data_IF_208312817097
#
_entry.id   IF_208312817097
#
_cell.length_a   1.000
_cell.length_b   1.000
_cell.length_c   1.000
_cell.angle_alpha   90.00
_cell.angle_beta   90.00
_cell.angle_gamma   90.00
#
_symmetry.space_group_name_H-M   'P 1'
#
loop_
_entity.id
_entity.type
_entity.pdbx_description
1 polymer ?
#
# COMPACT_ATOMS: atom_id res chain seq x y z
N UNK A 1 13.34 -3.99 11.03
CA UNK A 1 12.10 -3.19 10.96
C UNK A 1 11.92 -3.08 9.11
N UNK A 2 12.81 -2.26 8.62
CA UNK A 2 12.67 -1.42 7.62
C UNK A 2 12.54 -2.31 6.27
N UNK A 3 13.25 -3.63 5.98
CA UNK A 3 13.45 -4.52 5.38
C UNK A 3 12.46 -5.69 5.15
N UNK A 4 11.88 -6.15 6.53
CA UNK A 4 10.69 -6.89 6.18
C UNK A 4 9.55 -6.29 5.79
N UNK A 5 9.26 -5.06 6.12
CA UNK A 5 8.03 -4.15 5.38
C UNK A 5 8.30 -4.02 3.80
N UNK A 6 9.15 -3.61 3.35
CA UNK A 6 9.46 -4.21 1.96
C UNK A 6 9.43 -5.47 1.55
N UNK A 7 10.04 -6.30 2.11
CA UNK A 7 10.02 -7.70 1.70
C UNK A 7 8.61 -7.59 1.58
N UNK A 8 7.51 -7.49 2.52
CA UNK A 8 6.23 -7.88 2.82
C UNK A 8 4.83 -7.08 1.57
N UNK A 9 5.50 -5.72 0.81
CA UNK A 9 5.01 -5.02 0.34
C UNK A 9 5.20 -5.48 -1.41
N UNK A 10 6.59 -6.20 -1.43
CA UNK A 10 6.63 -6.70 -2.79
C UNK A 10 5.76 -8.12 -2.96
N UNK A 11 6.49 -9.04 -2.11
CA UNK A 11 5.20 -9.98 -2.18
C UNK A 11 3.58 -9.72 -2.22
N UNK A 12 2.96 -8.95 -1.60
CA UNK A 12 1.75 -8.34 -2.32
C UNK A 12 1.76 -7.72 -3.42
N UNK A 13 2.61 -7.50 -4.25
CA UNK A 13 2.69 -6.65 -5.32
C UNK A 13 2.84 -8.66 -6.38
N UNK A 14 3.53 -9.06 -6.14
CA UNK A 14 3.65 -10.02 -6.86
C UNK A 14 2.37 -11.11 -6.59
N UNK A 15 1.90 -10.89 -5.31
CA UNK A 15 0.81 -12.04 -5.26
C UNK A 15 -0.45 -11.45 -4.52
N UNK A 16 -1.32 -10.61 -5.43
CA UNK A 16 -2.17 -9.81 -4.53
C UNK A 16 -3.66 -10.91 -3.93
N UNK A 17 -3.34 -11.95 -4.35
CA UNK A 17 -4.14 -12.39 -4.00
C UNK A 17 -4.30 -12.85 -2.83
N UNK A 18 -2.84 -12.83 -2.09
CA UNK A 18 -2.41 -13.91 -1.14
C UNK A 18 -3.00 -13.58 0.47
N UNK A 19 -3.29 -11.97 0.31
CA UNK A 19 -4.10 -11.42 1.00
C UNK A 19 -5.41 -11.30 1.35
N UNK A 20 -6.50 -11.63 0.04
CA UNK A 20 -7.69 -11.48 -0.15
C UNK A 20 -8.69 -12.07 0.95
N UNK A 21 -8.55 -13.26 1.30
CA UNK A 21 -9.42 -13.73 2.56
C UNK A 21 -9.31 -12.87 3.58
N UNK A 22 -8.13 -12.48 4.08
CA UNK A 22 -7.98 -11.59 5.24
C UNK A 22 -8.28 -10.30 5.12
N UNK A 23 -8.64 -9.44 3.94
CA UNK A 23 -8.79 -8.74 3.49
C UNK A 23 -10.14 -8.93 3.32
N UNK A 24 -11.54 -9.91 2.96
CA UNK A 24 -13.04 -9.85 3.22
C UNK A 24 -13.28 -9.94 4.56
N UNK A 25 -12.27 -10.49 5.40
CA UNK A 25 -12.58 -10.98 6.73
C UNK A 25 -12.89 -9.83 7.65
N UNK A 26 -11.80 -8.66 7.06
CA UNK A 26 -11.87 -6.93 7.95
C UNK A 26 -12.85 -5.88 7.27
N UNK A 27 -13.48 -6.51 5.84
CA UNK A 27 -13.85 -5.25 5.28
C UNK A 27 -15.21 -6.34 4.36
N UNK A 28 -15.71 -6.30 5.30
CA UNK A 28 -17.05 -7.64 4.72
C UNK A 28 -18.30 -6.89 4.66
N UNK A 29 -18.37 -5.69 4.45
CA UNK A 29 -19.16 -5.20 3.74
C UNK A 29 -19.03 -4.36 2.06
N UNK A 30 -17.46 -4.84 1.79
CA UNK A 30 -17.21 -4.05 0.25
C UNK A 30 -17.34 -5.32 -0.56
N UNK A 31 -17.55 -4.66 -1.63
CA UNK A 31 -17.68 -5.65 -2.77
C UNK A 31 -16.16 -5.96 -3.23
N UNK A 32 -15.85 -6.47 -3.77
CA UNK A 32 -14.29 -7.13 -4.81
C UNK A 32 -13.71 -5.74 -5.30
N UNK A 33 -14.75 -5.56 -6.25
CA UNK A 33 -14.12 -4.42 -6.97
C UNK A 33 -14.09 -3.13 -6.32
N UNK A 34 -14.52 -2.80 -5.20
CA UNK A 34 -14.11 -1.28 -4.12
C UNK A 34 -12.79 -1.87 -3.71
N UNK A 35 -12.70 -2.98 -2.58
CA UNK A 35 -11.31 -3.47 -2.41
C UNK A 35 -10.43 -3.46 -3.16
N UNK A 36 -10.57 -3.97 -4.50
CA UNK A 36 -9.55 -3.67 -5.32
C UNK A 36 -9.08 -2.29 -5.56
N UNK A 37 -10.00 -1.24 -6.14
CA UNK A 37 -9.84 0.70 -6.61
C UNK A 37 -9.09 0.95 -4.97
N UNK A 38 -9.08 -0.10 -3.85
CA UNK A 38 -8.73 0.49 -2.42
C UNK A 38 -7.57 0.71 -2.70
N UNK A 39 -7.51 -0.81 -3.05
CA UNK A 39 -5.71 -1.24 -2.84
C UNK A 39 -5.12 -0.66 -3.85
N UNK A 40 -5.76 -0.57 -5.08
CA UNK A 40 -4.80 0.14 -5.75
C UNK A 40 -4.42 1.50 -5.68
N UNK A 41 -5.33 2.60 -5.09
CA UNK A 41 -5.03 3.87 -4.73
C UNK A 41 -3.94 3.84 -3.61
N UNK A 42 -3.96 3.37 -2.83
CA UNK A 42 -3.56 3.47 -1.77
C UNK A 42 -2.37 2.44 -1.53
N UNK A 43 -1.57 1.68 -2.02
CA UNK A 43 -0.86 0.48 -2.41
C UNK A 43 0.24 0.49 -3.75
N UNK A 44 1.06 1.47 -3.45
CA UNK A 44 1.87 1.93 -4.53
C UNK A 44 2.95 2.20 -4.44
N UNK A 45 3.89 2.42 -5.37
CA UNK A 45 5.65 2.70 -5.52
C UNK A 45 6.06 3.31 -3.96
N UNK A 46 5.31 4.67 -3.73
CA UNK A 46 5.47 5.33 -2.49
C UNK A 46 5.23 4.09 -1.12
N UNK A 47 4.51 3.40 -1.30
CA UNK A 47 4.58 2.63 0.25
C UNK A 47 5.66 1.90 0.26
N UNK A 48 6.19 1.38 -1.01
CA UNK A 48 7.81 0.60 -1.10
C UNK A 48 8.78 2.11 -0.84
N UNK A 49 8.76 2.67 -1.26
CA UNK A 49 9.43 4.31 -0.83
C UNK A 49 9.13 4.94 -1.55
N UNK A 50 9.38 6.33 -0.42
CA UNK A 50 8.48 7.83 -0.61
C UNK A 50 9.75 8.29 -1.99
N UNK A 51 10.77 8.03 -2.10
CA UNK A 51 11.63 8.26 -3.08
C UNK A 51 12.23 9.84 -3.18
N UNK A 52 12.49 10.94 -3.98
CA UNK A 52 12.61 12.05 -3.72
C UNK A 52 11.66 12.86 -3.89
N UNK A 53 10.70 12.76 -4.70
CA UNK A 53 9.45 13.43 -4.74
C UNK A 53 8.83 13.13 -3.62
N UNK A 54 8.44 12.06 -3.06
CA UNK A 54 7.87 11.84 -1.70
C UNK A 54 8.22 12.90 -0.97
N UNK A 55 9.50 12.60 -0.33
CA UNK A 55 10.60 13.65 0.64
C UNK A 55 10.08 15.24 0.40
N UNK A 56 10.51 15.14 -1.04
CA UNK A 56 10.23 16.49 -1.25
C UNK A 56 8.35 16.92 -0.71
N UNK A 57 7.95 16.43 -1.19
CA UNK A 57 6.10 16.65 -1.03
C UNK A 57 6.26 16.83 0.97
N UNK A 58 6.85 16.10 1.39
CA UNK A 58 6.74 16.00 2.94
C UNK A 58 7.27 17.52 3.70
N UNK A 59 8.57 17.75 3.15
CA UNK A 59 9.45 18.84 3.23
C UNK A 59 8.33 20.23 2.92
N UNK A 60 7.96 20.21 1.89
CA UNK A 60 6.84 21.44 1.64
C UNK A 60 5.44 20.96 2.30
N UNK A 61 4.98 19.88 3.21
CA UNK A 61 4.03 19.80 3.60
C UNK A 61 3.80 20.35 5.16
N UNK A 62 5.34 20.01 5.10
CA UNK A 62 5.81 20.71 7.36
C UNK A 62 6.52 21.84 7.14
N UNK A 63 6.84 22.46 5.96
CA UNK A 63 7.67 23.64 6.11
C UNK A 63 9.44 23.86 6.66
N UNK A 64 9.77 22.39 6.02
CA UNK A 64 11.11 22.53 6.07
C UNK A 64 12.59 22.58 4.87
#
# INVERSE_FOLDING_TARGET
MRSCKDTSIEYAFEHPDASRDFIKQHAQELEDEVINQHIALFVNQYSLSLGESGRTAIRFLTGE
#
